data_IF_926832626156
#
_entry.id   IF_926832626156
#
_cell.length_a   1.000
_cell.length_b   1.000
_cell.length_c   1.000
_cell.angle_alpha   90.00
_cell.angle_beta   90.00
_cell.angle_gamma   90.00
#
_symmetry.space_group_name_H-M   'P 1'
#
loop_
_entity.id
_entity.type
_entity.pdbx_description
1 polymer ?
#
# COMPACT_ATOMS: atom_id res chain seq x y z
N UNK A 1 -34.95 16.82 -7.12
CA UNK A 1 -33.68 17.73 -7.17
C UNK A 1 -32.36 17.05 -7.23
N UNK A 2 -31.82 16.96 -9.21
CA UNK A 2 -29.94 16.57 -9.05
C UNK A 2 -29.14 17.33 -8.87
N UNK A 3 -28.29 17.13 -7.67
CA UNK A 3 -27.26 18.90 -7.32
C UNK A 3 -26.17 18.27 -8.42
N UNK A 4 -26.36 18.83 -9.35
CA UNK A 4 -24.90 19.09 -10.68
C UNK A 4 -23.36 19.72 -10.28
N UNK A 5 -22.65 18.99 -10.73
CA UNK A 5 -21.29 19.03 -10.74
C UNK A 5 -20.28 19.14 -8.96
N UNK A 6 -19.70 18.02 -8.57
CA UNK A 6 -18.99 17.77 -7.81
C UNK A 6 -17.96 17.64 -9.03
N UNK A 7 -16.97 19.10 -9.64
CA UNK A 7 -16.07 18.80 -10.46
C UNK A 7 -14.89 18.05 -10.03
N UNK A 8 -15.08 16.47 -10.06
CA UNK A 8 -13.55 16.02 -9.96
C UNK A 8 -12.66 16.72 -8.79
N UNK A 9 -12.93 17.19 -7.36
CA UNK A 9 -11.78 16.99 -6.50
C UNK A 9 -10.53 15.92 -6.65
N UNK A 10 -9.40 16.70 -7.27
CA UNK A 10 -8.60 16.15 -6.89
C UNK A 10 -8.68 15.36 -5.26
N UNK A 11 -8.11 14.34 -4.90
CA UNK A 11 -8.17 13.38 -3.79
C UNK A 11 -6.78 15.04 -3.21
N UNK A 12 -6.49 15.37 -2.23
CA UNK A 12 -5.27 16.02 -2.03
C UNK A 12 -4.46 14.65 -1.80
N UNK A 13 -3.19 15.06 -2.37
CA UNK A 13 -2.10 13.64 -2.03
C UNK A 13 -1.74 13.65 -0.72
N UNK A 14 -2.50 12.80 -0.19
CA UNK A 14 -1.75 12.05 1.24
C UNK A 14 -0.65 11.36 1.37
N UNK A 15 0.55 12.10 1.16
CA UNK A 15 1.70 11.11 1.75
C UNK A 15 1.56 10.11 2.66
N UNK A 16 1.34 9.00 2.41
CA UNK A 16 1.79 7.84 3.48
C UNK A 16 3.01 7.59 3.80
N UNK A 17 3.00 7.16 5.41
CA UNK A 17 3.95 7.48 5.95
C UNK A 17 4.57 6.24 5.86
N UNK A 18 6.24 6.05 6.27
CA UNK A 18 7.09 4.85 5.78
C UNK A 18 6.34 3.27 6.58
N UNK A 19 6.08 3.78 8.25
CA UNK A 19 5.21 2.57 8.80
C UNK A 19 3.83 1.99 8.31
N UNK A 20 3.19 3.26 7.79
CA UNK A 20 1.67 2.84 6.88
C UNK A 20 2.14 1.50 6.24
N UNK A 21 3.47 2.07 5.08
CA UNK A 21 3.65 1.57 3.95
C UNK A 21 3.79 -0.45 4.68
N UNK A 22 5.08 0.44 5.80
CA UNK A 22 5.34 -1.29 6.30
C UNK A 22 3.98 -2.41 6.76
N UNK A 23 3.50 -1.54 7.90
CA UNK A 23 1.68 -2.32 7.86
C UNK A 23 1.00 -2.60 7.08
N UNK A 24 1.11 -2.10 5.57
CA UNK A 24 0.04 -2.59 4.89
C UNK A 24 0.80 -3.69 4.11
N UNK A 25 1.62 -3.35 4.09
CA UNK A 25 2.65 -4.78 3.46
C UNK A 25 2.93 -6.56 4.17
N UNK A 26 3.04 -6.20 5.32
CA UNK A 26 2.96 -7.13 6.43
C UNK A 26 1.78 -7.71 6.39
N UNK A 27 1.11 -7.17 6.16
CA UNK A 27 -0.35 -7.47 6.70
C UNK A 27 -1.13 -8.62 5.60
N UNK A 28 -0.69 -8.06 4.05
CA UNK A 28 -0.93 -8.46 3.08
C UNK A 28 0.16 -9.88 2.90
N UNK A 29 1.25 -9.86 3.35
CA UNK A 29 2.47 -10.78 3.29
C UNK A 29 1.78 -12.37 4.32
N UNK A 30 1.41 -11.65 4.99
CA UNK A 30 0.81 -12.31 6.35
C UNK A 30 -0.70 -12.90 5.90
N UNK A 31 -0.63 -12.89 5.02
CA UNK A 31 -2.32 -13.39 4.64
C UNK A 31 -3.38 -12.70 4.98
N UNK A 32 -3.60 -11.72 5.71
CA UNK A 32 -5.15 -11.25 6.73
C UNK A 32 -5.69 -10.34 5.96
N UNK A 33 -5.11 -9.61 4.97
CA UNK A 33 -5.73 -8.96 3.89
C UNK A 33 -5.40 -9.01 2.54
N UNK A 34 -6.10 -9.30 2.18
CA UNK A 34 -6.19 -8.93 -0.08
C UNK A 34 -5.87 -7.61 0.05
N UNK A 35 -4.75 -7.42 -1.07
CA UNK A 35 -4.31 -6.13 -2.31
C UNK A 35 -5.85 -4.80 -2.12
N UNK A 36 -7.27 -5.87 -2.52
CA UNK A 36 -8.06 -5.06 -2.76
C UNK A 36 -8.94 -4.72 -1.63
N UNK A 37 -8.55 -5.47 -0.35
CA UNK A 37 -9.18 -5.10 0.89
C UNK A 37 -8.20 -4.02 1.78
N UNK A 38 -7.14 -4.07 1.36
CA UNK A 38 -5.36 -3.04 1.50
C UNK A 38 -6.19 -1.66 1.02
N UNK A 39 -6.65 -1.39 -0.61
CA UNK A 39 -7.08 -0.51 -1.26
C UNK A 39 -8.11 0.11 -0.79
N UNK A 40 -9.36 -0.50 -0.72
CA UNK A 40 -10.45 0.20 0.03
C UNK A 40 -9.95 0.51 1.65
N UNK A 41 -9.21 0.03 2.43
CA UNK A 41 -9.08 0.35 3.98
C UNK A 41 -8.64 1.55 4.27
N UNK A 42 -7.60 1.64 3.04
CA UNK A 42 -6.81 2.57 3.37
C UNK A 42 -7.12 3.62 2.75
N UNK A 43 -7.81 3.72 1.54
CA UNK A 43 -7.70 4.20 0.28
C UNK A 43 -6.78 4.51 -0.34
N UNK A 44 -5.54 3.59 -0.42
CA UNK A 44 -4.56 3.45 -1.26
C UNK A 44 -5.15 2.85 -2.93
N UNK A 45 -4.38 3.34 -3.84
CA UNK A 45 -4.94 2.54 -5.04
C UNK A 45 -3.95 1.01 -5.48
N UNK A 46 -4.49 0.30 -5.93
CA UNK A 46 -3.76 -0.97 -5.50
C UNK A 46 -2.60 -1.24 -6.49
N UNK A 47 -2.40 -0.35 -7.43
CA UNK A 47 -0.86 -0.10 -7.79
C UNK A 47 -0.07 0.44 -7.43
N UNK A 48 -0.20 1.67 -6.18
CA UNK A 48 0.55 1.28 -5.22
C UNK A 48 0.85 0.87 -4.26
N UNK A 49 0.05 -0.32 -4.01
CA UNK A 49 0.14 -1.17 -2.71
C UNK A 49 0.92 -2.26 -3.92
N UNK A 50 0.55 -2.62 -5.05
CA UNK A 50 2.03 -3.28 -5.74
C UNK A 50 2.71 -2.85 -5.57
N UNK A 51 3.48 -1.50 -5.74
CA UNK A 51 4.41 -0.74 -6.21
C UNK A 51 5.60 -0.97 -4.43
N UNK A 52 4.59 -0.85 -4.00
CA UNK A 52 5.29 -1.02 -2.34
C UNK A 52 5.50 -2.42 -2.05
N UNK A 53 4.75 -3.86 -2.53
CA UNK A 53 5.01 -5.00 -2.00
C UNK A 53 6.89 -5.19 -2.98
N UNK A 54 6.36 -4.96 -4.33
CA UNK A 54 7.92 -4.81 -5.06
C UNK A 54 8.86 -4.48 -3.98
N UNK A 55 9.08 -3.40 -3.94
CA UNK A 55 9.87 -2.56 -3.13
C UNK A 55 10.46 -3.01 -2.06
N UNK A 56 9.34 -3.27 -1.03
CA UNK A 56 10.04 -3.41 0.30
C UNK A 56 9.44 -5.19 0.61
N UNK A 57 9.38 -5.94 -0.18
CA UNK A 57 9.43 -7.46 -0.19
C UNK A 57 11.10 -7.57 -0.73
N UNK A 58 11.52 -7.01 -1.36
CA UNK A 58 13.22 -6.95 -1.88
C UNK A 58 14.00 -6.99 -0.67
N UNK A 59 13.44 -5.61 0.27
CA UNK A 59 14.32 -5.03 1.07
C UNK A 59 13.99 -6.37 2.38
N UNK A 60 12.71 -6.78 2.93
CA UNK A 60 12.69 -8.06 3.50
C UNK A 60 13.48 -9.11 3.35
N UNK A 61 13.71 -9.23 1.71
CA UNK A 61 14.07 -10.67 1.43
C UNK A 61 15.64 -10.12 1.30
N UNK A 62 15.96 -8.98 1.57
CA UNK A 62 17.81 -8.90 1.58
C UNK A 62 18.24 -8.98 3.03
N UNK A 63 17.21 -8.49 3.92
CA UNK A 63 17.53 -8.47 5.38
C UNK A 63 17.53 -10.15 6.10
N UNK A 64 16.80 -11.13 5.37
CA UNK A 64 16.56 -12.64 5.86
C UNK A 64 17.95 -13.21 5.06
N UNK A 65 18.40 -12.87 4.14
CA UNK A 65 19.46 -13.66 3.60
C UNK A 65 20.29 -13.60 4.85
N UNK A 66 20.82 -14.65 5.19
CA UNK A 66 22.27 -15.31 6.14
C UNK A 66 23.33 -14.60 5.17
N UNK A 67 23.94 -13.52 5.54
CA UNK A 67 25.75 -13.47 4.86
C UNK A 67 25.78 -14.47 4.87
N UNK A 68 26.19 -15.12 3.82
CA UNK A 68 27.48 -16.15 4.18
C UNK A 68 28.57 -15.69 3.82
N UNK A 69 29.52 -15.76 4.99
CA UNK A 69 30.83 -16.32 4.90
C UNK A 69 31.70 -15.34 3.99
#
# INVERSE_FOLDING_TARGET
>A
MKTKNEHWLKKSYQKATLETKLLVVDQILNGQISNNQASKKYDIPRTTISYWLIKYSTLLKQNTLPTNN
#
